data_IF_772507973253
#
_entry.id   IF_772507973253
#
_cell.length_a   1.000
_cell.length_b   1.000
_cell.length_c   1.000
_cell.angle_alpha   90.00
_cell.angle_beta   90.00
_cell.angle_gamma   90.00
#
_symmetry.space_group_name_H-M   'P 1'
#
loop_
_entity.id
_entity.type
_entity.pdbx_description
1 polymer ?
#
# COMPACT_ATOMS: atom_id res chain seq x y z
N UNK A 1 26.16 -19.39 5.89
CA UNK A 1 26.32 -18.31 6.37
C UNK A 1 25.52 -16.77 6.14
N UNK A 2 24.41 -16.40 7.61
CA UNK A 2 23.65 -15.41 7.04
C UNK A 2 24.82 -14.10 7.03
N UNK A 3 24.69 -13.64 5.93
CA UNK A 3 25.17 -12.25 5.68
C UNK A 3 24.77 -11.28 6.69
N UNK A 4 25.45 -10.78 7.46
CA UNK A 4 25.19 -9.51 8.47
C UNK A 4 25.46 -8.39 7.36
N UNK A 5 24.85 -7.44 6.84
CA UNK A 5 24.55 -6.65 6.06
C UNK A 5 24.87 -5.38 6.88
N UNK A 6 25.49 -4.77 6.64
CA UNK A 6 25.73 -3.41 7.31
C UNK A 6 24.44 -2.97 7.37
N UNK A 7 24.47 -1.43 7.85
CA UNK A 7 23.51 -0.59 8.26
C UNK A 7 23.06 0.26 6.63
N UNK A 8 24.42 0.70 5.87
CA UNK A 8 24.38 1.44 4.88
C UNK A 8 23.47 0.47 4.05
N UNK A 9 24.12 -0.99 3.90
CA UNK A 9 23.78 -1.76 3.22
C UNK A 9 21.95 -2.37 3.15
N UNK A 10 21.74 -2.54 4.08
CA UNK A 10 20.37 -2.64 4.04
C UNK A 10 19.41 -1.07 3.87
N UNK A 11 20.00 0.11 4.24
CA UNK A 11 19.26 1.14 3.67
C UNK A 11 19.25 1.17 1.72
N UNK A 12 20.41 0.80 1.31
CA UNK A 12 20.49 0.67 -0.31
C UNK A 12 19.86 -0.16 -0.65
N UNK A 13 19.80 -1.35 0.26
CA UNK A 13 18.98 -2.47 -0.24
C UNK A 13 17.36 -2.40 -0.03
N UNK A 14 16.74 -1.71 0.96
CA UNK A 14 15.63 -0.93 0.87
C UNK A 14 15.32 -0.28 0.41
N UNK A 15 16.08 0.91 -0.19
CA UNK A 15 15.93 1.63 -1.38
C UNK A 15 15.31 0.69 -2.76
N UNK A 16 16.43 -0.03 -3.23
CA UNK A 16 15.96 -0.98 -3.95
C UNK A 16 14.96 -2.04 -4.04
N UNK A 17 14.39 -2.11 -3.20
CA UNK A 17 13.17 -2.95 -2.66
C UNK A 17 12.19 -2.08 -2.62
N UNK A 18 12.20 -1.27 -2.27
CA UNK A 18 11.12 0.01 -2.67
C UNK A 18 10.42 0.06 -3.86
N UNK A 19 12.13 0.70 -5.00
CA UNK A 19 11.90 0.83 -6.27
C UNK A 19 11.67 -0.79 -7.27
N UNK A 20 11.84 -1.46 -6.49
CA UNK A 20 12.06 -2.54 -8.13
C UNK A 20 11.59 -4.01 -6.94
N UNK A 21 10.60 -3.71 -5.65
CA UNK A 21 10.18 -4.89 -5.34
C UNK A 21 11.51 -5.95 -4.77
N UNK A 22 10.39 -7.01 -4.31
CA UNK A 22 11.63 -8.40 -3.93
C UNK A 22 11.12 -9.35 -4.68
N UNK A 23 11.16 -9.32 -5.77
CA UNK A 23 10.71 -11.12 -6.89
C UNK A 23 12.65 -11.38 -6.70
N UNK A 24 12.45 -12.83 -6.88
CA UNK A 24 13.61 -13.57 -7.03
C UNK A 24 14.53 -13.04 -8.22
N UNK A 25 13.93 -12.79 -9.41
CA UNK A 25 14.20 -12.54 -10.47
C UNK A 25 14.67 -11.19 -10.62
N UNK A 26 14.18 -10.06 -9.89
CA UNK A 26 14.78 -8.69 -9.26
C UNK A 26 15.89 -9.00 -8.92
N UNK A 27 15.76 -9.53 -7.69
CA UNK A 27 17.36 -9.73 -7.03
C UNK A 27 18.12 -9.80 -7.52
N UNK A 28 18.13 -10.92 -8.71
CA UNK A 28 18.78 -11.51 -9.09
C UNK A 28 19.52 -10.63 -10.89
N UNK A 29 18.63 -9.72 -11.33
CA UNK A 29 19.11 -8.91 -12.03
C UNK A 29 20.02 -8.01 -11.39
N UNK A 30 21.71 -7.95 -12.71
CA UNK A 30 22.56 -7.33 -12.27
C UNK A 30 22.18 -5.71 -12.65
N UNK A 31 21.25 -5.19 -13.27
CA UNK A 31 21.19 -3.87 -13.37
C UNK A 31 19.71 -3.26 -13.44
N UNK A 32 19.49 -1.66 -13.30
CA UNK A 32 17.84 -1.22 -13.29
C UNK A 32 16.89 -1.52 -14.42
N UNK A 33 17.97 -2.01 -15.32
CA UNK A 33 17.25 -2.06 -16.93
C UNK A 33 16.57 -3.25 -16.65
N UNK A 34 17.57 -4.21 -16.52
CA UNK A 34 16.80 -5.63 -16.44
C UNK A 34 15.99 -5.95 -15.21
N UNK A 35 16.44 -5.29 -13.99
CA UNK A 35 14.97 -5.11 -13.04
C UNK A 35 13.86 -4.87 -13.61
N UNK A 36 13.78 -3.87 -14.37
CA UNK A 36 12.43 -3.08 -14.91
C UNK A 36 11.85 -3.63 -15.75
N UNK A 37 12.56 -5.09 -16.53
CA UNK A 37 11.87 -5.62 -17.73
C UNK A 37 11.95 -6.81 -17.08
N UNK A 38 12.25 -7.14 -15.75
CA UNK A 38 12.10 -8.49 -15.31
C UNK A 38 10.26 -7.67 -14.09
N UNK A 39 10.44 -7.10 -13.53
CA UNK A 39 8.84 -6.44 -13.42
C UNK A 39 7.87 -6.40 -14.42
N UNK A 40 7.92 -6.42 -15.43
CA UNK A 40 7.14 -5.47 -16.94
C UNK A 40 6.40 -7.41 -16.94
N UNK A 41 7.64 -8.31 -17.39
CA UNK A 41 7.44 -9.32 -17.55
C UNK A 41 6.75 -10.31 -16.27
N UNK A 42 6.92 -10.07 -15.12
CA UNK A 42 5.94 -10.92 -14.06
C UNK A 42 4.81 -10.23 -14.13
N UNK A 43 4.46 -9.35 -14.21
CA UNK A 43 3.25 -8.20 -14.30
C UNK A 43 2.71 -8.70 -15.66
N UNK A 44 3.11 -8.91 -16.81
CA UNK A 44 2.77 -9.53 -17.72
C UNK A 44 2.68 -11.03 -17.91
N UNK A 45 3.23 -11.85 -17.57
CA UNK A 45 2.91 -13.37 -17.85
C UNK A 45 2.54 -13.62 -16.26
N UNK A 46 2.55 -13.48 -14.76
CA UNK A 46 2.07 -14.10 -14.04
C UNK A 46 0.62 -13.46 -13.87
N UNK A 47 0.41 -12.28 -13.63
CA UNK A 47 -0.81 -10.74 -13.51
C UNK A 47 -1.76 -11.68 -14.79
N UNK A 48 -1.39 -11.23 -15.93
CA UNK A 48 -1.82 -11.31 -17.05
C UNK A 48 -3.03 -12.70 -17.41
N UNK A 49 -2.04 -13.96 -17.29
CA UNK A 49 -2.82 -14.96 -17.43
C UNK A 49 -3.44 -15.55 -16.32
N UNK A 50 -3.48 -15.42 -15.41
CA UNK A 50 -4.67 -15.98 -14.04
C UNK A 50 -5.75 -15.24 -13.89
N UNK A 51 -5.50 -13.45 -14.28
CA UNK A 51 -6.39 -12.61 -14.02
C UNK A 51 -7.50 -12.70 -15.30
N UNK A 52 -6.66 -12.82 -16.57
CA UNK A 52 -7.85 -12.97 -18.01
C UNK A 52 -8.34 -14.47 -18.09
N UNK A 53 -7.58 -15.59 -17.55
CA UNK A 53 -8.15 -17.22 -17.23
C UNK A 53 -9.71 -17.12 -16.42
N UNK A 54 -9.56 -16.53 -15.25
CA UNK A 54 -10.52 -16.82 -14.29
C UNK A 54 -11.71 -15.84 -14.55
N UNK A 55 -12.21 -14.77 -15.65
CA UNK A 55 -12.84 -14.20 -15.56
C UNK A 55 -13.39 -13.96 -17.35
N UNK A 56 -12.73 -14.31 -18.52
CA UNK A 56 -12.96 -13.73 -19.84
C UNK A 56 -12.96 -11.76 -20.18
N UNK A 57 -11.80 -11.96 -19.40
CA UNK A 57 -11.26 -9.97 -18.93
C UNK A 57 -11.93 -9.29 -20.71
N UNK A 58 -12.61 -9.01 -21.09
CA UNK A 58 -12.60 -8.33 -22.26
C UNK A 58 -11.79 -7.18 -22.68
N UNK A 59 -10.91 -6.92 -22.09
CA UNK A 59 -10.03 -5.71 -22.64
C UNK A 59 -8.77 -5.65 -21.66
N UNK A 60 -7.78 -5.97 -22.06
CA UNK A 60 -6.45 -6.17 -21.26
C UNK A 60 -5.99 -4.77 -21.12
N UNK A 61 -6.06 -4.35 -21.93
CA UNK A 61 -5.63 -2.69 -22.57
C UNK A 61 -6.37 -1.76 -21.40
N UNK A 62 -7.61 -2.30 -20.64
CA UNK A 62 -8.01 -1.34 -19.72
C UNK A 62 -7.06 -1.70 -18.21
N UNK A 63 -7.06 -3.02 -18.24
CA UNK A 63 -6.45 -3.34 -17.08
C UNK A 63 -4.74 -2.82 -16.37
N UNK A 64 -4.04 -2.42 -17.78
CA UNK A 64 -2.71 -1.85 -17.54
C UNK A 64 -3.09 0.05 -17.14
N UNK A 65 -3.94 0.24 -17.83
CA UNK A 65 -4.09 1.48 -17.43
C UNK A 65 -4.57 2.05 -15.97
N UNK A 66 -5.62 0.89 -15.93
CA UNK A 66 -5.92 1.01 -14.24
C UNK A 66 -5.08 0.33 -13.11
N UNK A 67 -3.82 -0.01 -13.45
CA UNK A 67 -2.94 -0.22 -12.35
C UNK A 67 -1.69 0.97 -12.93
N UNK A 68 -1.48 1.24 -13.71
CA UNK A 68 -0.82 2.88 -13.98
C UNK A 68 -1.63 3.87 -13.30
N UNK A 69 -3.01 3.73 -13.47
CA UNK A 69 -3.58 4.88 -12.48
C UNK A 69 -3.89 4.83 -11.17
N UNK A 70 -3.76 3.38 -10.62
CA UNK A 70 -3.35 2.80 -9.12
C UNK A 70 -1.89 3.27 -8.97
N UNK A 71 -0.91 2.65 -9.61
CA UNK A 71 0.17 2.91 -8.77
C UNK A 71 0.35 4.45 -8.76
N UNK A 72 0.32 5.11 -9.43
CA UNK A 72 0.22 6.80 -9.39
C UNK A 72 -0.69 7.76 -8.31
N UNK A 73 -1.88 6.53 -8.15
CA UNK A 73 -2.21 7.15 -6.61
C UNK A 73 -2.35 6.61 -5.21
N UNK A 74 -0.93 5.48 -5.14
CA UNK A 74 -0.70 5.34 -4.31
C UNK A 74 -0.14 5.92 -3.17
N UNK A 75 -1.00 5.19 -1.86
CA UNK A 75 -1.17 6.38 -0.35
C UNK A 75 -2.16 7.64 -0.74
N UNK A 76 -2.42 7.66 -1.58
CA UNK A 76 -4.37 8.63 -2.04
C UNK A 76 -5.33 7.86 -2.18
N UNK A 77 -6.26 8.65 -1.78
CA UNK A 77 -7.84 7.94 -2.31
C UNK A 77 -8.13 7.81 -3.28
N UNK A 78 -8.80 6.52 -3.21
CA UNK A 78 -9.40 6.46 -4.15
C UNK A 78 -10.26 6.54 -5.06
N UNK A 79 -10.90 7.27 -5.96
CA UNK A 79 -12.54 7.41 -6.46
C UNK A 79 -12.58 6.62 -7.55
N UNK A 80 -13.56 5.51 -7.67
CA UNK A 80 -13.72 4.51 -8.43
C UNK A 80 -14.81 5.31 -9.79
N UNK A 81 -15.42 6.34 -9.26
CA UNK A 81 -16.13 7.74 -10.33
C UNK A 81 -15.01 8.56 -11.05
N UNK A 82 -13.87 8.49 -10.37
CA UNK A 82 -12.45 9.33 -11.08
C UNK A 82 -11.65 8.30 -12.22
N UNK A 83 -11.56 7.47 -11.76
CA UNK A 83 -11.16 6.68 -12.30
C UNK A 83 -12.30 6.07 -13.62
N UNK A 84 -13.09 6.06 -13.42
CA UNK A 84 -13.97 5.76 -14.81
C UNK A 84 -14.27 6.78 -15.64
N UNK A 85 -14.05 7.99 -15.32
CA UNK A 85 -13.88 9.27 -16.36
C UNK A 85 -12.27 8.89 -17.05
N UNK A 86 -11.56 8.85 -16.05
CA UNK A 86 -10.24 8.79 -16.50
C UNK A 86 -10.21 7.59 -17.17
N UNK A 87 -10.12 6.96 -17.52
CA UNK A 87 -9.98 5.17 -18.17
C UNK A 87 -11.47 5.31 -19.40
N UNK A 88 -12.06 5.88 -19.46
CA UNK A 88 -13.62 6.40 -20.28
C UNK A 88 -14.78 5.05 -20.28
N UNK A 89 -14.32 4.49 -19.36
CA UNK A 89 -15.64 3.09 -18.66
C UNK A 89 -16.64 3.71 -17.81
N UNK A 90 -17.37 2.66 -17.13
CA UNK A 90 -18.19 2.63 -15.86
C UNK A 90 -17.57 2.31 -14.42
N UNK A 91 -18.00 3.09 -13.97
CA UNK A 91 -17.35 2.76 -12.26
C UNK A 91 -18.00 1.40 -12.15
N UNK A 92 -18.58 0.71 -11.90
CA UNK A 92 -18.86 -0.80 -12.40
C UNK A 92 -17.87 -1.77 -13.30
N UNK A 93 -17.67 -1.36 -14.02
CA UNK A 93 -16.32 -2.11 -14.67
C UNK A 93 -14.75 -1.61 -13.85
N UNK A 94 -14.51 -1.03 -13.39
CA UNK A 94 -13.70 -0.23 -12.35
C UNK A 94 -13.44 -0.84 -11.02
N UNK A 95 -14.68 -1.03 -10.44
CA UNK A 95 -14.75 -1.95 -9.58
C UNK A 95 -14.71 -3.27 -9.57
N UNK A 96 -15.43 -4.01 -10.67
CA UNK A 96 -14.83 -5.11 -10.94
C UNK A 96 -13.32 -5.07 -11.52
N UNK A 97 -12.46 -4.69 -12.25
CA UNK A 97 -11.46 -4.83 -11.85
C UNK A 97 -10.74 -4.93 -11.12
N UNK A 98 -10.49 -4.08 -9.50
CA UNK A 98 -10.49 -3.99 -8.51
C UNK A 98 -10.63 -5.01 -7.72
N UNK A 99 -11.97 -5.86 -7.36
CA UNK A 99 -12.12 -6.74 -7.10
C UNK A 99 -11.24 -8.27 -8.09
N UNK A 100 -11.32 -7.60 -9.29
CA UNK A 100 -10.75 -9.32 -9.33
C UNK A 100 -8.72 -9.44 -9.18
N UNK A 101 -8.67 -7.96 -8.90
CA UNK A 101 -6.50 -7.36 -8.96
C UNK A 101 -6.67 -8.18 -7.04
N UNK A 102 -7.62 -7.72 -6.45
CA UNK A 102 -7.76 -7.88 -5.02
C UNK A 102 -7.63 -9.31 -4.67
N UNK A 103 -8.63 -10.07 -5.75
CA UNK A 103 -8.73 -11.97 -5.60
C UNK A 103 -7.52 -12.18 -6.22
N UNK A 104 -6.96 -11.46 -6.74
CA UNK A 104 -5.44 -12.14 -7.77
C UNK A 104 -4.09 -11.76 -6.50
N UNK A 105 -4.39 -10.96 -5.09
CA UNK A 105 -3.10 -10.35 -4.43
C UNK A 105 -2.19 -9.56 -5.23
N UNK A 106 -2.68 -8.91 -6.20
CA UNK A 106 -1.81 -7.78 -6.61
C UNK A 106 -2.04 -6.62 -5.71
N UNK A 107 -3.77 -5.78 -5.63
CA UNK A 107 -3.26 -4.89 -4.24
C UNK A 107 -4.50 -5.60 -3.86
N UNK A 108 -4.71 -4.30 -2.58
CA UNK A 108 -5.75 -4.24 -1.75
C UNK A 108 -6.37 -3.17 -1.45
N UNK A 109 -7.73 -2.90 -0.93
CA UNK A 109 -8.59 -1.85 -0.13
C UNK A 109 -8.47 -1.24 1.32
N UNK A 110 -7.37 -0.41 1.11
CA UNK A 110 -7.26 0.34 3.23
C UNK A 110 -8.73 1.09 3.35
N UNK A 111 -9.91 0.61 3.60
CA UNK A 111 -10.89 1.59 4.00
C UNK A 111 -10.97 3.06 4.49
N UNK A 112 -11.28 3.42 4.83
CA UNK A 112 -11.75 4.72 6.09
C UNK A 112 -12.16 4.04 7.61
N UNK A 113 -11.64 4.39 8.52
CA UNK A 113 -12.19 4.19 9.64
C UNK A 113 -12.88 5.51 9.90
N UNK A 114 -13.83 5.29 10.51
CA UNK A 114 -15.27 6.51 11.51
C UNK A 114 -16.05 5.65 12.44
N UNK A 115 -16.40 6.27 13.27
CA UNK A 115 -17.17 6.36 14.52
C UNK A 115 -17.94 7.58 14.99
N UNK A 116 -17.41 8.58 13.74
CA UNK A 116 -17.96 10.13 13.82
C UNK A 116 -18.32 10.40 12.68
N UNK A 117 -19.49 9.55 11.42
CA UNK A 117 -19.69 10.24 10.29
C UNK A 117 -20.16 12.02 10.00
N UNK A 118 -19.57 12.70 11.94
CA UNK A 118 -19.69 14.34 10.86
C UNK A 118 -18.83 14.73 11.07
N UNK A 119 -17.62 14.62 11.64
CA UNK A 119 -16.09 14.88 11.79
C UNK A 119 -15.29 14.03 10.84
N UNK A 120 -15.37 12.72 10.10
CA UNK A 120 -14.60 11.74 9.47
C UNK A 120 -14.94 11.26 8.17
N UNK A 121 -14.14 10.76 7.36
CA UNK A 121 -14.51 10.50 5.67
C UNK A 121 -15.00 8.70 6.13
N UNK A 122 -16.19 8.39 5.74
CA UNK A 122 -15.97 6.84 6.32
C UNK A 122 -15.91 6.38 4.45
N UNK A 123 -16.54 6.56 3.24
CA UNK A 123 -16.57 5.81 2.11
C UNK A 123 -15.58 5.87 1.39
N UNK A 124 -14.57 6.60 1.45
CA UNK A 124 -13.26 6.70 0.87
C UNK A 124 -12.39 5.25 1.22
N UNK A 125 -11.53 4.82 0.14
CA UNK A 125 -10.37 3.60 0.39
C UNK A 125 -8.76 4.13 0.07
N UNK A 126 -8.17 3.92 0.53
CA UNK A 126 -7.02 3.52 -0.23
C UNK A 126 -6.29 2.62 -1.00
N UNK A 127 -5.75 2.57 -2.43
CA UNK A 127 -5.12 1.49 -2.65
C UNK A 127 -3.43 0.77 -2.19
N UNK A 128 -3.05 -0.24 -1.87
CA UNK A 128 -1.85 -0.45 -1.92
C UNK A 128 -1.84 -2.00 -2.60
N UNK A 129 -0.20 -2.14 -3.37
CA UNK A 129 -0.03 -3.23 -3.70
C UNK A 129 0.95 -4.07 -2.96
N UNK A 130 0.58 -5.29 -3.40
CA UNK A 130 1.50 -6.15 -2.57
C UNK A 130 2.69 -6.30 -2.96
N UNK A 131 3.05 -6.35 -3.76
CA UNK A 131 4.37 -5.94 -4.04
C UNK A 131 4.82 -4.00 -4.90
N UNK A 132 5.67 -3.74 -4.63
CA UNK A 132 6.02 -2.44 -4.81
C UNK A 132 6.97 -2.22 -6.06
N UNK A 133 6.03 -1.79 -7.13
CA UNK A 133 7.19 -2.08 -8.63
C UNK A 133 6.61 -0.57 -9.55
N UNK A 134 8.38 0.09 -9.73
CA UNK A 134 8.16 1.02 -10.83
C UNK A 134 7.58 2.04 -10.32
N UNK A 135 8.06 2.91 -9.69
CA UNK A 135 7.67 4.58 -9.03
C UNK A 135 8.72 4.93 -8.22
N UNK A 136 8.59 6.84 -8.39
CA UNK A 136 9.94 7.66 -8.20
C UNK A 136 9.47 8.12 -6.40
N UNK A 137 8.38 7.88 -6.24
CA UNK A 137 8.15 8.62 -5.02
C UNK A 137 7.95 7.77 -3.68
N UNK A 138 9.17 8.25 -3.18
CA UNK A 138 9.64 7.33 -2.13
C UNK A 138 9.01 7.29 -0.72
N UNK A 139 8.14 8.25 -0.45
CA UNK A 139 7.41 8.32 0.42
C UNK A 139 5.85 7.53 0.42
N UNK A 140 5.01 7.65 -0.95
CA UNK A 140 3.80 6.98 -0.86
C UNK A 140 4.34 5.40 -1.21
N UNK A 141 6.09 5.38 -1.72
CA UNK A 141 6.69 3.57 -1.34
C UNK A 141 6.61 3.19 -0.57
N UNK A 142 7.35 4.16 0.37
CA UNK A 142 7.81 3.37 2.02
C UNK A 142 6.38 3.03 2.68
N UNK A 143 5.68 4.19 2.61
CA UNK A 143 4.30 3.62 3.56
C UNK A 143 3.61 2.20 2.78
N UNK A 144 3.51 2.12 1.37
CA UNK A 144 2.98 0.81 1.14
C UNK A 144 3.74 0.08 1.54
N UNK A 145 4.92 -0.25 1.00
CA UNK A 145 6.29 -1.51 2.13
C UNK A 145 5.89 -1.70 3.05
N UNK A 146 5.65 -0.36 4.35
CA UNK A 146 5.25 -0.34 5.90
C UNK A 146 3.86 -0.95 6.06
N UNK A 147 2.87 -0.70 5.10
CA UNK A 147 1.46 -1.46 5.57
C UNK A 147 1.72 -2.58 5.01
N UNK A 148 1.75 -3.09 3.48
CA UNK A 148 2.44 -4.41 3.31
C UNK A 148 2.99 -5.50 4.15
N UNK A 149 4.58 -5.06 4.59
CA UNK A 149 4.79 -5.85 5.85
C UNK A 149 4.36 -6.05 6.90
N UNK A 150 3.88 -4.93 7.53
CA UNK A 150 3.05 -4.93 9.06
C UNK A 150 1.50 -5.81 8.82
N UNK A 151 1.06 -5.49 7.41
CA UNK A 151 -0.37 -7.01 7.40
C UNK A 151 0.34 -8.50 7.10
N UNK A 152 1.46 -8.64 6.48
CA UNK A 152 2.50 -10.24 5.81
C UNK A 152 2.81 -10.42 7.34
N UNK A 153 3.46 -9.50 8.40
CA UNK A 153 4.03 -9.98 9.62
C UNK A 153 2.49 -10.66 10.39
N UNK A 154 1.09 -9.68 10.47
CA UNK A 154 0.34 -10.43 11.42
C UNK A 154 -0.36 -11.97 10.90
N UNK A 155 -0.89 -11.57 9.07
CA UNK A 155 -0.80 -12.76 8.97
C UNK A 155 0.17 -14.18 9.37
N UNK A 156 1.77 -13.53 9.20
CA UNK A 156 2.23 -14.80 9.44
C UNK A 156 2.20 -15.72 10.90
N UNK A 157 1.94 -14.72 11.84
CA UNK A 157 1.45 -15.19 13.29
C UNK A 157 0.04 -15.57 13.43
N UNK A 158 -0.85 -15.37 12.81
CA UNK A 158 -2.05 -15.78 12.83
C UNK A 158 -2.90 -14.78 13.57
N UNK A 159 -2.46 -12.89 13.72
CA UNK A 159 -3.45 -12.49 14.14
C UNK A 159 -4.97 -11.97 13.80
N UNK A 160 -5.91 -11.94 14.35
CA UNK A 160 -7.12 -11.36 13.72
C UNK A 160 -6.82 -9.60 14.10
N UNK A 161 -6.92 -8.80 12.65
CA UNK A 161 -6.96 -7.72 13.07
C UNK A 161 -7.73 -6.72 12.10
N UNK A 162 -8.40 -5.98 12.22
CA UNK A 162 -9.02 -4.76 11.26
C UNK A 162 -8.04 -3.80 10.86
N UNK A 163 -7.92 -3.35 9.71
CA UNK A 163 -7.25 -2.30 9.35
C UNK A 163 -7.47 -1.30 8.47
N UNK A 164 -7.24 -0.55 8.73
CA UNK A 164 -7.85 0.82 8.08
C UNK A 164 -6.92 1.93 8.08
N UNK A 165 -7.16 3.41 7.34
CA UNK A 165 -6.70 4.63 7.47
C UNK A 165 -7.62 5.95 8.20
N UNK A 166 -7.29 6.71 8.60
CA UNK A 166 -8.47 7.38 9.40
C UNK A 166 -7.92 8.87 8.49
N UNK A 167 -9.21 9.76 8.01
CA UNK A 167 -9.03 11.17 7.93
C UNK A 167 -10.14 11.51 8.19
N UNK A 168 -9.89 13.17 8.19
CA UNK A 168 -11.12 14.16 8.92
C UNK A 168 -11.41 14.92 7.73
N UNK A 169 -12.80 15.58 7.53
CA UNK A 169 -12.67 16.48 7.09
C UNK A 169 -11.84 17.89 6.66
N UNK A 170 -11.28 18.15 7.78
CA UNK A 170 -10.38 19.44 7.66
C UNK A 170 -8.72 18.58 7.06
N UNK A 171 -8.73 17.27 6.26
CA UNK A 171 -7.76 16.50 5.81
C UNK A 171 -7.17 16.47 6.59
N UNK A 172 -6.68 15.90 7.93
CA UNK A 172 -5.87 15.39 8.73
C UNK A 172 -6.16 14.37 8.47
N UNK A 173 -4.68 13.54 8.55
CA UNK A 173 -4.80 12.15 8.46
C UNK A 173 -3.63 11.12 9.50
N UNK A 174 -3.98 9.96 9.29
CA UNK A 174 -2.99 8.79 10.21
C UNK A 174 -3.50 8.06 9.10
N UNK A 175 -1.88 7.62 8.79
CA UNK A 175 -1.44 6.91 7.55
C UNK A 175 -2.39 5.59 7.63
N UNK A 176 -2.76 4.46 8.93
CA UNK A 176 -2.67 3.21 9.00
C UNK A 176 -2.95 2.99 10.48
N UNK A 177 -4.33 2.51 10.52
CA UNK A 177 -4.83 2.00 11.57
C UNK A 177 -5.37 0.22 12.04
N UNK A 178 -4.45 -0.11 13.37
CA UNK A 178 -4.70 -1.57 13.49
C UNK A 178 -5.34 -1.40 14.63
N UNK A 179 -6.87 -2.59 14.16
CA UNK A 179 -7.16 -3.04 15.80
C UNK A 179 -6.92 -4.08 15.92
N UNK A 180 -7.07 -4.85 17.36
CA UNK A 180 -6.72 -6.04 17.45
C UNK A 180 -7.21 -5.88 18.96
N UNK A 181 -8.07 -6.84 18.89
CA UNK A 181 -9.06 -7.08 20.64
C UNK A 181 -8.90 -5.35 21.12
N UNK A 182 -9.82 -4.94 20.34
CA UNK A 182 -10.46 -3.21 20.83
C UNK A 182 -9.24 -2.45 21.17
N UNK A 183 -8.15 -2.95 21.20
CA UNK A 183 -6.77 -2.14 21.13
C UNK A 183 -6.32 -0.99 19.62
N UNK A 184 -6.63 -0.04 19.61
CA UNK A 184 -6.41 0.52 18.35
C UNK A 184 -4.68 1.04 18.18
N UNK A 185 -4.15 1.10 17.71
CA UNK A 185 -2.74 1.48 17.44
C UNK A 185 -2.91 1.80 15.85
N UNK A 186 -2.44 3.17 15.99
CA UNK A 186 -1.86 4.28 15.00
C UNK A 186 -0.72 4.70 14.16
N UNK A 187 -0.66 4.22 13.03
CA UNK A 187 0.73 4.74 12.46
C UNK A 187 0.92 5.89 11.61
N UNK A 188 2.27 6.33 11.52
CA UNK A 188 2.30 7.51 10.63
C UNK A 188 3.61 7.45 10.09
N UNK A 189 3.58 6.99 8.22
CA UNK A 189 5.21 6.85 8.08
C UNK A 189 5.70 8.00 7.28
N UNK A 190 6.67 8.03 7.47
CA UNK A 190 7.80 9.07 7.23
C UNK A 190 9.30 8.78 6.70
N UNK A 191 9.30 8.72 5.08
CA UNK A 191 10.78 8.03 5.27
C UNK A 191 11.83 9.13 6.05
N UNK A 192 11.94 9.83 5.71
CA UNK A 192 12.76 11.10 6.58
C UNK A 192 12.00 11.66 8.15
N UNK A 193 12.66 11.36 9.02
CA UNK A 193 12.14 12.06 9.91
C UNK A 193 12.64 13.55 10.68
N UNK A 194 12.98 14.11 9.72
CA UNK A 194 13.64 15.50 10.52
C UNK A 194 13.01 16.56 11.41
N UNK A 195 11.31 15.78 11.11
CA UNK A 195 10.21 17.00 12.34
C UNK A 195 9.76 15.49 13.60
N UNK A 196 9.83 15.82 14.46
CA UNK A 196 8.99 15.07 15.54
C UNK A 196 7.55 15.43 15.33
N UNK A 197 6.78 14.22 14.04
CA UNK A 197 5.49 13.81 14.09
C UNK A 197 4.52 13.50 15.15
N UNK A 198 3.08 14.43 15.47
CA UNK A 198 2.35 14.15 16.62
C UNK A 198 1.10 13.88 15.81
N UNK A 199 0.13 12.86 16.82
CA UNK A 199 -0.87 12.54 16.14
C UNK A 199 -1.98 14.24 15.86
N UNK A 200 -3.15 13.86 15.14
CA UNK A 200 -3.77 15.12 15.04
C UNK A 200 -4.46 14.54 16.16
N UNK A 201 -4.53 16.18 16.90
CA UNK A 201 -5.13 16.39 17.69
C UNK A 201 -7.10 16.08 17.66
N UNK A 202 -7.40 15.84 16.37
CA UNK A 202 -8.80 15.80 16.57
C UNK A 202 -8.94 14.24 16.54
N UNK A 203 -7.67 13.62 16.55
CA UNK A 203 -7.90 12.19 16.36
C UNK A 203 -7.60 11.35 17.42
N UNK A 204 -6.68 11.98 18.47
CA UNK A 204 -6.53 12.23 19.87
C UNK A 204 -7.57 12.28 20.62
N UNK A 205 -8.27 13.15 20.54
CA UNK A 205 -9.50 13.63 21.32
C UNK A 205 -10.76 13.00 21.05
N UNK A 206 -10.86 12.46 19.59
CA UNK A 206 -12.02 11.24 19.23
C UNK A 206 -11.08 9.49 19.76
N UNK A 207 -10.65 9.60 19.91
CA UNK A 207 -9.81 8.04 20.38
C UNK A 207 -8.30 7.94 21.17
N UNK A 208 -9.30 8.30 22.32
CA UNK A 208 -7.86 8.99 23.62
C UNK A 208 -6.93 7.31 24.00
N UNK A 209 -7.48 6.72 23.90
CA UNK A 209 -6.86 4.85 24.05
C UNK A 209 -6.11 4.65 22.98
N UNK A 210 -6.20 5.12 22.21
CA UNK A 210 -5.21 4.87 20.55
C UNK A 210 -3.17 5.08 21.38
N UNK A 211 -2.73 3.97 20.52
CA UNK A 211 -1.60 4.48 20.40
C UNK A 211 -1.66 5.16 19.04
N UNK A 212 -0.23 6.35 19.16
CA UNK A 212 0.11 6.39 17.87
C UNK A 212 2.09 6.47 17.89
N UNK A 213 2.39 5.58 16.58
CA UNK A 213 3.56 5.51 16.52
C UNK A 213 4.06 6.21 14.71
N UNK A 214 5.20 6.74 15.02
CA UNK A 214 6.02 7.30 13.67
C UNK A 214 6.92 6.48 13.10
N UNK A 215 6.76 5.75 12.09
CA UNK A 215 7.59 4.86 11.48
C UNK A 215 8.85 5.61 10.06
N UNK A 216 10.12 5.48 10.48
CA UNK A 216 10.93 5.48 9.67
C UNK A 216 11.76 4.06 9.63
N UNK A 217 12.59 3.92 7.84
CA UNK A 217 13.86 3.13 7.88
C UNK A 217 14.72 3.13 8.93
N UNK A 218 14.46 3.38 10.36
CA UNK A 218 15.20 3.81 11.80
C UNK A 218 14.98 2.65 12.69
N UNK A 219 13.72 2.65 12.45
CA UNK A 219 13.13 2.02 13.45
C UNK A 219 11.61 0.88 13.06
N UNK A 220 11.38 0.90 11.73
CA UNK A 220 10.35 -0.09 11.18
C UNK A 220 10.61 -1.49 11.56
N UNK A 221 11.72 -2.18 11.46
CA UNK A 221 11.92 -3.53 11.91
C UNK A 221 11.64 -4.00 12.96
N UNK A 222 11.23 -2.75 14.23
CA UNK A 222 10.94 -3.10 15.44
C UNK A 222 9.04 -3.87 15.11
N UNK A 223 9.11 -3.51 14.24
CA UNK A 223 7.04 -3.01 14.25
C UNK A 223 6.88 -4.79 13.31
N UNK A 224 7.51 -5.46 12.85
CA UNK A 224 7.17 -6.31 11.98
C UNK A 224 7.91 -7.64 12.07
#
# INVERSE_FOLDING_TARGET
MKKKYSRFEMDDLLEQFLRFGMYPEILSASSDAEKKEAIIQISSDYLYKDILQFQNLKNPKLLRKLLQALALQIGSEVSFHELSQLLKTSSATIEHYIDLLEKSFVIFSLPAYSTNPQKEIAKKQKIYFYDVGVRNDIGGLWENFCIVEQRKSSQRIGKQVQEFFWRSYSQKEVDYIVIENEEMNAFEYKWNTRKKVKAPKLFSDLYPHSTFSVLSPENFWKYV
#
